data_IF_903222749092
#
_entry.id   IF_903222749092
#
_cell.length_a   1.000
_cell.length_b   1.000
_cell.length_c   1.000
_cell.angle_alpha   90.00
_cell.angle_beta   90.00
_cell.angle_gamma   90.00
#
_symmetry.space_group_name_H-M   'P 1'
#
loop_
_entity.id
_entity.type
_entity.pdbx_description
1 polymer ?
#
# COMPACT_ATOMS: atom_id res chain seq x y z
N UNK A 1 -4.93 5.14 -12.03
CA UNK A 1 -3.88 5.15 -12.91
C UNK A 1 -2.59 5.43 -11.97
N UNK A 2 -2.64 6.50 -11.39
CA UNK A 2 -1.12 6.55 -10.82
C UNK A 2 -0.96 5.77 -9.52
N UNK A 3 -1.70 5.22 -8.51
CA UNK A 3 -1.59 4.31 -7.45
C UNK A 3 -1.31 2.75 -8.05
N UNK A 4 -1.14 2.56 -10.04
CA UNK A 4 -0.65 1.28 -10.22
C UNK A 4 1.09 1.65 -10.68
N UNK A 5 1.39 2.66 -11.11
CA UNK A 5 2.72 2.91 -11.37
C UNK A 5 2.90 3.24 -10.09
N UNK A 6 2.63 3.40 -8.71
CA UNK A 6 3.32 3.76 -8.01
C UNK A 6 3.41 2.39 -6.91
N UNK A 7 2.46 1.17 -7.55
CA UNK A 7 2.69 -0.15 -7.08
C UNK A 7 3.94 -1.03 -7.34
N UNK A 8 3.86 -0.44 -8.70
CA UNK A 8 4.91 -1.21 -9.52
C UNK A 8 6.26 -0.59 -9.67
N UNK A 9 6.54 0.68 -9.36
CA UNK A 9 8.01 1.31 -9.29
C UNK A 9 8.11 1.88 -8.07
N UNK A 10 7.59 1.90 -7.05
CA UNK A 10 7.21 2.44 -6.10
C UNK A 10 7.58 4.09 -5.52
N UNK A 11 7.69 4.52 -4.32
CA UNK A 11 7.18 5.84 -4.30
C UNK A 11 8.33 6.90 -4.80
N UNK A 12 9.69 6.45 -4.67
CA UNK A 12 10.83 7.82 -4.93
C UNK A 12 10.74 7.81 -6.68
N UNK A 13 10.67 6.35 -7.34
CA UNK A 13 10.78 6.31 -9.13
C UNK A 13 9.58 7.07 -9.28
N UNK A 14 8.30 7.00 -8.70
CA UNK A 14 7.15 7.45 -9.18
C UNK A 14 6.98 9.46 -9.04
N UNK A 15 8.66 9.42 -8.26
CA UNK A 15 8.17 11.58 -7.90
C UNK A 15 9.05 11.12 -9.24
N UNK A 16 9.96 10.97 -9.51
CA UNK A 16 11.21 11.36 -10.40
C UNK A 16 10.13 11.36 -11.87
N UNK A 17 9.23 10.52 -12.20
CA UNK A 17 8.60 10.23 -13.13
C UNK A 17 7.53 11.59 -13.14
N UNK A 18 7.31 12.23 -11.57
CA UNK A 18 6.11 13.44 -12.18
C UNK A 18 7.07 14.38 -12.09
N UNK A 19 8.80 14.70 -11.55
CA UNK A 19 9.06 15.87 -11.95
C UNK A 19 9.90 16.02 -13.26
N UNK A 20 9.54 14.49 -14.49
CA UNK A 20 10.20 14.56 -15.75
C UNK A 20 9.47 14.73 -16.61
N UNK A 21 7.97 14.24 -16.55
CA UNK A 21 7.07 13.95 -17.24
C UNK A 21 6.19 14.49 -17.05
N UNK A 22 5.67 15.00 -16.16
CA UNK A 22 4.39 15.43 -15.77
C UNK A 22 3.75 16.44 -15.79
N UNK A 23 2.71 17.26 -16.41
CA UNK A 23 2.41 18.26 -16.76
C UNK A 23 2.56 19.53 -15.60
N UNK A 24 3.34 20.49 -15.93
CA UNK A 24 3.41 21.86 -15.24
C UNK A 24 1.96 22.58 -14.73
N UNK A 25 1.78 22.46 -13.89
CA UNK A 25 0.35 23.42 -13.22
C UNK A 25 0.33 24.29 -13.98
N UNK A 26 -0.87 25.25 -14.49
CA UNK A 26 -1.00 26.72 -14.89
C UNK A 26 -0.67 27.80 -14.10
N UNK A 27 -0.94 27.19 -12.84
CA UNK A 27 -0.77 28.03 -11.42
C UNK A 27 -0.23 27.17 -10.38
N UNK A 28 0.36 27.70 -9.60
CA UNK A 28 0.73 26.46 -8.48
C UNK A 28 -0.21 26.47 -7.35
N UNK A 29 -0.41 25.12 -6.97
CA UNK A 29 -1.78 25.02 -5.82
C UNK A 29 -0.42 24.74 -4.61
N UNK A 30 -0.05 25.72 -3.60
CA UNK A 30 1.37 25.66 -2.58
C UNK A 30 2.28 25.26 -3.05
N UNK A 31 2.41 24.08 -2.51
CA UNK A 31 3.55 22.82 -2.93
C UNK A 31 3.22 22.43 -4.12
N UNK A 32 2.07 22.02 -4.57
CA UNK A 32 1.72 21.55 -6.06
C UNK A 32 2.15 22.52 -7.14
N UNK A 33 2.88 21.51 -7.64
CA UNK A 33 3.65 22.11 -9.46
C UNK A 33 3.07 21.06 -10.48
N UNK A 34 2.81 20.27 -10.16
CA UNK A 34 3.02 19.14 -11.54
C UNK A 34 1.53 18.21 -11.18
N UNK A 35 0.82 17.84 -12.07
CA UNK A 35 -0.13 16.53 -11.76
C UNK A 35 0.83 15.31 -12.49
N UNK A 36 0.35 14.58 -11.89
CA UNK A 36 0.81 13.25 -12.71
C UNK A 36 0.81 12.81 -13.72
N UNK A 37 1.76 12.17 -14.37
CA UNK A 37 2.05 12.12 -16.27
C UNK A 37 0.49 11.16 -16.66
N UNK A 38 0.35 11.25 -17.90
CA UNK A 38 -0.66 10.54 -18.25
C UNK A 38 -0.31 9.25 -18.56
N UNK A 39 -1.22 8.35 -18.65
CA UNK A 39 -0.22 6.94 -19.20
C UNK A 39 0.76 7.02 -20.32
N UNK A 40 -0.29 7.00 -21.18
CA UNK A 40 0.14 7.17 -23.31
C UNK A 40 1.89 7.76 -23.11
N UNK A 41 1.91 9.20 -22.48
CA UNK A 41 3.06 10.34 -22.12
C UNK A 41 4.29 9.08 -21.39
N UNK A 42 4.11 8.40 -20.57
CA UNK A 42 4.82 7.23 -19.78
C UNK A 42 5.02 6.32 -20.53
N UNK A 43 4.05 5.87 -21.69
CA UNK A 43 4.34 4.47 -22.65
C UNK A 43 5.05 5.06 -23.69
N UNK A 44 5.42 5.85 -23.81
CA UNK A 44 6.15 6.77 -25.53
C UNK A 44 7.57 7.03 -24.06
N UNK A 45 7.71 7.50 -23.50
CA UNK A 45 9.13 8.18 -22.89
C UNK A 45 9.88 7.05 -21.97
N UNK A 46 9.42 6.34 -21.03
CA UNK A 46 10.20 5.30 -20.11
C UNK A 46 10.57 4.34 -20.82
N UNK A 47 12.25 3.97 -20.51
CA UNK A 47 12.82 2.60 -20.55
C UNK A 47 12.04 1.10 -20.56
N UNK A 48 12.09 1.36 -18.98
CA UNK A 48 11.68 0.30 -18.38
C UNK A 48 10.33 -0.68 -19.16
N UNK A 49 10.70 -1.71 -19.53
CA UNK A 49 9.97 -2.55 -20.27
C UNK A 49 8.34 -2.67 -19.30
N UNK A 50 8.41 -2.89 -18.38
CA UNK A 50 7.24 -3.53 -17.45
C UNK A 50 6.00 -2.33 -17.63
N UNK A 51 7.14 -0.96 -16.70
CA UNK A 51 6.35 0.31 -16.70
C UNK A 51 5.57 0.72 -18.15
N UNK A 52 6.40 0.55 -19.41
CA UNK A 52 5.52 0.58 -20.55
C UNK A 52 4.29 0.12 -20.64
N UNK A 53 4.71 -1.40 -20.38
CA UNK A 53 3.24 -2.38 -20.70
C UNK A 53 2.34 -2.13 -20.16
N UNK A 54 2.57 -1.60 -18.52
CA UNK A 54 1.58 -1.23 -18.02
C UNK A 54 1.09 -0.13 -18.49
N UNK A 55 1.82 1.30 -18.30
CA UNK A 55 1.01 1.97 -19.38
C UNK A 55 0.51 2.20 -20.44
N UNK A 56 1.01 1.17 -21.28
CA UNK A 56 0.62 1.58 -22.76
C UNK A 56 -1.28 0.76 -22.53
N UNK A 57 -1.19 -0.56 -21.90
CA UNK A 57 -2.93 -1.03 -21.12
C UNK A 57 -3.89 -0.46 -20.53
N UNK A 58 -3.04 0.77 -20.06
CA UNK A 58 -3.72 1.84 -19.60
C UNK A 58 -3.86 2.88 -20.35
N UNK A 59 -3.40 3.10 -21.09
CA UNK A 59 -3.53 4.15 -22.50
C UNK A 59 -4.28 3.65 -23.51
N UNK A 60 -4.35 2.33 -23.76
CA UNK A 60 -4.97 2.08 -24.68
C UNK A 60 -6.62 1.33 -24.34
N UNK A 61 -6.80 1.69 -22.51
CA UNK A 61 -7.92 1.08 -21.82
C UNK A 61 -8.08 -0.35 -21.85
N UNK A 62 -7.12 -1.08 -22.58
CA UNK A 62 -6.88 -2.58 -21.94
C UNK A 62 -6.84 -2.91 -21.00
N UNK A 63 -6.61 -2.16 -19.98
CA UNK A 63 -6.61 -2.15 -18.19
C UNK A 63 -7.20 -0.89 -17.67
N UNK A 64 -8.48 -0.75 -17.19
CA UNK A 64 -8.94 0.24 -16.19
C UNK A 64 -9.04 -0.11 -15.04
N UNK A 65 -8.67 0.96 -14.60
CA UNK A 65 -8.70 1.38 -13.11
C UNK A 65 -9.29 2.47 -12.48
N UNK A 66 -10.98 2.55 -13.18
CA UNK A 66 -11.63 3.19 -12.36
C UNK A 66 -12.67 2.73 -11.31
N UNK A 67 -13.70 3.60 -10.72
CA UNK A 67 -14.76 2.95 -9.78
C UNK A 67 -15.51 2.13 -10.43
N UNK A 68 -15.74 1.89 -11.67
CA UNK A 68 -16.78 1.22 -12.93
C UNK A 68 -16.02 -0.27 -12.99
N UNK A 69 -14.32 -0.85 -12.70
CA UNK A 69 -14.16 -1.39 -13.13
C UNK A 69 -14.07 -2.56 -12.30
N UNK A 70 -14.36 -3.66 -13.19
CA UNK A 70 -14.70 -5.33 -12.85
C UNK A 70 -12.79 -5.22 -11.98
N UNK A 71 -13.20 -5.85 -10.75
CA UNK A 71 -11.74 -6.22 -9.83
C UNK A 71 -11.18 -7.49 -10.61
N UNK A 72 -11.70 -8.43 -10.61
CA UNK A 72 -11.53 -10.26 -11.77
C UNK A 72 -11.26 -9.63 -13.19
N UNK A 73 -11.71 -9.08 -13.92
CA UNK A 73 -11.14 -8.48 -15.01
C UNK A 73 -9.66 -8.04 -15.17
N UNK A 74 -9.70 -6.61 -13.90
CA UNK A 74 -8.48 -6.57 -14.13
C UNK A 74 -7.58 -7.40 -13.04
N UNK A 75 -7.79 -7.87 -12.24
CA UNK A 75 -6.65 -8.95 -11.78
C UNK A 75 -6.04 -9.85 -13.29
N UNK A 76 -6.88 -10.21 -14.29
CA UNK A 76 -6.39 -11.14 -15.10
C UNK A 76 -5.63 -10.17 -16.15
N UNK A 77 -6.04 -9.01 -16.36
CA UNK A 77 -5.51 -8.26 -16.97
C UNK A 77 -3.96 -7.88 -16.89
N UNK A 78 -3.81 -7.65 -15.78
CA UNK A 78 -2.73 -7.12 -14.48
C UNK A 78 -1.94 -8.76 -14.53
N UNK A 79 -2.41 -9.84 -14.67
CA UNK A 79 -1.38 -10.71 -14.74
C UNK A 79 -1.55 -11.43 -16.05
N UNK A 80 -1.40 -10.58 -17.17
CA UNK A 80 -0.70 -10.74 -18.44
C UNK A 80 0.60 -9.81 -18.42
N UNK A 81 0.21 -9.14 -17.76
CA UNK A 81 1.27 -7.67 -18.01
C UNK A 81 2.89 -8.09 -17.31
N UNK A 82 4.52 -8.04 -18.27
CA UNK A 82 5.55 -8.54 -17.66
C UNK A 82 5.93 -7.31 -16.63
N UNK A 83 6.45 -8.00 -15.61
CA UNK A 83 6.99 -7.50 -14.38
C UNK A 83 5.74 -7.23 -13.90
N UNK A 84 4.45 -7.27 -13.85
CA UNK A 84 3.63 -7.45 -12.65
C UNK A 84 3.28 -8.64 -11.85
N UNK A 85 4.10 -8.68 -10.47
CA UNK A 85 3.77 -9.97 -9.81
C UNK A 85 2.70 -9.87 -9.36
N UNK A 86 1.97 -10.75 -8.81
CA UNK A 86 0.97 -10.82 -7.67
C UNK A 86 0.82 -10.28 -6.45
N UNK A 87 1.77 -9.80 -6.19
CA UNK A 87 2.36 -8.94 -5.01
C UNK A 87 1.46 -7.41 -5.71
N UNK A 88 2.17 -6.98 -6.75
CA UNK A 88 2.02 -5.39 -7.65
C UNK A 88 0.27 -6.02 -7.71
N UNK A 89 0.19 -6.69 -8.41
CA UNK A 89 -1.51 -6.93 -9.02
C UNK A 89 -2.74 -6.55 -7.80
N UNK A 90 -2.50 -7.36 -6.81
CA UNK A 90 -2.98 -7.23 -5.59
C UNK A 90 -3.01 -5.60 -4.83
N UNK A 91 -1.57 -5.52 -4.91
CA UNK A 91 -1.75 -3.95 -4.34
C UNK A 91 -2.55 -3.07 -5.05
N UNK A 92 -2.39 -3.20 -6.27
CA UNK A 92 -3.37 -2.61 -7.54
C UNK A 92 -4.96 -2.61 -6.87
N UNK A 93 -4.96 -3.77 -6.97
CA UNK A 93 -6.54 -3.87 -6.91
C UNK A 93 -7.07 -3.58 -5.36
N UNK A 94 -6.30 -3.54 -3.85
CA UNK A 94 -6.32 -2.52 -3.29
C UNK A 94 -6.36 -1.34 -3.22
N UNK A 95 -5.25 -0.38 -3.42
CA UNK A 95 -5.21 1.20 -3.78
C UNK A 95 -6.44 1.18 -4.52
N UNK A 96 -5.62 0.86 -6.08
CA UNK A 96 -6.71 2.01 -7.10
C UNK A 96 -8.33 1.12 -7.80
N UNK A 97 -8.68 -0.07 -7.31
CA UNK A 97 -10.08 -0.37 -7.25
C UNK A 97 -10.66 -0.64 -5.74
N UNK A 98 -9.57 -0.07 -4.65
CA UNK A 98 -10.33 -0.22 -3.46
C UNK A 98 -11.14 -1.83 -2.94
N UNK A 99 -10.10 -2.75 -3.75
CA UNK A 99 -10.82 -3.91 -3.40
C UNK A 99 -10.60 -4.29 -1.61
N UNK A 100 -11.83 -4.74 -1.22
CA UNK A 100 -11.86 -4.84 0.29
C UNK A 100 -11.10 -6.26 0.99
N UNK A 101 -10.98 -7.20 -0.08
CA UNK A 101 -10.49 -8.28 0.08
C UNK A 101 -8.99 -8.70 -0.42
N UNK A 102 -8.32 -8.13 -1.42
CA UNK A 102 -7.30 -8.06 -1.46
C UNK A 102 -5.70 -8.50 -0.77
N UNK A 103 -5.25 -8.86 -0.13
CA UNK A 103 -4.15 -9.41 0.32
C UNK A 103 -2.38 -9.50 -0.41
N UNK A 104 -2.20 -8.17 -0.49
CA UNK A 104 -0.55 -8.31 -1.00
C UNK A 104 0.65 -8.99 -0.41
N UNK A 105 0.28 -9.29 0.67
CA UNK A 105 1.80 -9.64 1.43
C UNK A 105 1.32 -10.84 1.77
N UNK A 106 0.36 -11.82 1.27
CA UNK A 106 -0.13 -13.13 2.14
C UNK A 106 0.07 -13.71 3.18
N UNK A 107 -0.77 -12.62 3.87
CA UNK A 107 -0.97 -12.39 5.36
C UNK A 107 -1.76 -13.72 6.14
N UNK A 108 -0.73 -14.73 6.95
CA UNK A 108 -1.14 -15.84 7.50
C UNK A 108 -2.68 -15.74 7.93
N UNK A 109 -2.98 -16.91 7.82
CA UNK A 109 -4.55 -17.02 7.98
C UNK A 109 -5.53 -15.76 7.85
N UNK A 110 -5.30 -14.94 6.55
CA UNK A 110 -5.82 -13.94 6.28
C UNK A 110 -7.23 -14.55 5.66
N UNK A 111 -7.51 -15.52 5.04
CA UNK A 111 -9.22 -16.20 4.58
C UNK A 111 -9.92 -16.10 5.94
N UNK A 112 -9.64 -16.08 7.42
CA UNK A 112 -10.59 -15.84 8.30
C UNK A 112 -11.18 -14.14 8.23
N UNK A 113 -10.72 -13.38 7.75
CA UNK A 113 -11.11 -11.99 7.51
C UNK A 113 -11.94 -11.85 6.04
N UNK A 114 -12.58 -12.96 5.11
CA UNK A 114 -13.11 -12.61 4.21
C UNK A 114 -14.43 -11.88 4.42
N UNK A 115 -14.72 -11.03 4.24
CA UNK A 115 -14.74 -10.42 2.85
C UNK A 115 -13.80 -9.10 2.80
N UNK A 116 -13.14 -8.72 4.21
CA UNK A 116 -12.78 -7.74 4.70
C UNK A 116 -10.73 -7.88 4.54
N UNK A 117 -10.47 -8.80 4.18
CA UNK A 117 -9.09 -9.19 4.21
C UNK A 117 -8.15 -7.66 4.10
N UNK A 118 -8.23 -7.07 3.07
CA UNK A 118 -7.49 -5.94 2.78
C UNK A 118 -7.84 -4.89 4.33
N UNK A 119 -8.47 -4.70 5.26
CA UNK A 119 -8.63 -3.77 6.28
C UNK A 119 -7.62 -4.35 7.65
N UNK A 120 -8.42 -6.07 7.46
CA UNK A 120 -7.05 -6.34 8.37
C UNK A 120 -5.87 -6.49 8.52
N UNK A 121 -5.30 -6.66 6.95
CA UNK A 121 -4.00 -6.92 6.67
C UNK A 121 -3.54 -5.18 6.73
N UNK A 122 -4.01 -4.01 6.66
CA UNK A 122 -3.98 -2.75 6.58
C UNK A 122 -3.81 -2.22 8.44
N UNK A 123 -4.46 -2.62 8.85
CA UNK A 123 -4.79 -2.88 10.78
C UNK A 123 -3.11 -3.59 11.11
N UNK A 124 -3.05 -4.75 10.59
CA UNK A 124 -1.53 -5.13 11.12
C UNK A 124 -0.44 -4.12 10.89
N UNK A 125 -0.28 -4.01 9.44
CA UNK A 125 0.65 -3.18 9.11
C UNK A 125 0.92 -2.58 10.04
N UNK A 126 0.25 -1.49 10.58
CA UNK A 126 -0.40 -0.02 10.94
C UNK A 126 0.21 -0.38 12.59
N UNK A 127 -0.51 -1.76 13.13
CA UNK A 127 0.04 -2.03 14.64
C UNK A 127 1.67 -2.44 14.45
N UNK A 128 1.61 -2.85 13.67
CA UNK A 128 3.58 -3.07 13.29
C UNK A 128 4.28 -1.96 13.39
N UNK A 129 3.98 -1.21 12.88
CA UNK A 129 4.59 0.46 12.49
C UNK A 129 4.19 1.05 13.92
N UNK A 130 3.12 0.76 14.44
CA UNK A 130 3.39 1.79 16.15
C UNK A 130 4.73 1.28 17.28
N UNK A 131 5.03 1.80 17.53
CA UNK A 131 6.55 1.19 18.52
C UNK A 131 5.34 1.04 19.77
N UNK A 132 5.51 0.07 19.96
CA UNK A 132 5.13 -0.69 21.26
C UNK A 132 5.26 -0.07 22.16
N UNK A 133 3.87 0.72 23.02
CA UNK A 133 4.11 1.61 24.13
C UNK A 133 4.02 0.20 24.94
N UNK A 134 5.07 -0.15 25.37
CA UNK A 134 5.28 -0.97 26.97
C UNK A 134 4.25 -0.26 27.81
N UNK A 135 3.14 -1.27 28.26
CA UNK A 135 2.43 -0.90 29.32
C UNK A 135 3.70 -1.04 30.69
N UNK A 136 3.80 0.18 31.60
CA UNK A 136 4.50 0.85 32.82
C UNK A 136 4.35 -1.24 33.47
N UNK A 137 5.87 -2.02 32.77
CA UNK A 137 6.40 -3.03 34.15
C UNK A 137 5.95 -2.94 35.51
N UNK A 138 4.78 -3.55 35.98
CA UNK A 138 4.28 -3.45 37.12
C UNK A 138 5.67 -3.55 38.28
N UNK A 139 6.18 -2.30 38.51
CA UNK A 139 7.34 -2.36 39.54
C UNK A 139 7.00 -3.47 40.90
N UNK A 140 7.98 -4.30 40.97
CA UNK A 140 7.77 -4.93 42.46
C UNK A 140 6.83 -4.40 43.31
N UNK A 141 5.88 -4.90 44.01
CA UNK A 141 5.16 -4.72 45.38
C UNK A 141 6.59 -5.00 46.35
N UNK A 142 7.15 -4.45 46.92
CA UNK A 142 7.70 -3.93 47.83
C UNK A 142 7.24 -4.76 48.68
N UNK A 143 7.70 -5.64 49.61
CA UNK A 143 7.18 -6.68 50.59
C UNK A 143 7.87 -5.65 51.76
N UNK A 144 7.08 -4.41 52.23
CA UNK A 144 7.47 -4.13 53.39
C UNK A 144 7.53 -5.06 54.50
N UNK A 145 8.08 -5.69 54.73
CA UNK A 145 9.26 -6.43 56.11
C UNK A 145 8.15 -6.13 57.46
N UNK A 146 6.62 -6.09 57.76
CA UNK A 146 6.36 -5.77 59.33
C UNK A 146 7.06 -6.98 60.35
N UNK A 147 7.83 -6.41 61.15
CA UNK A 147 8.49 -7.39 62.16
C UNK A 147 7.58 -7.09 63.18
N UNK A 148 6.64 -8.14 63.35
CA UNK A 148 6.17 -7.84 64.64
C UNK A 148 6.96 -9.06 65.68
N UNK A 149 6.89 -8.78 66.78
CA UNK A 149 7.99 -9.03 68.13
C UNK A 149 6.59 -9.33 68.84
N UNK A 150 6.25 -10.02 69.56
CA UNK A 150 5.55 -10.40 70.71
C UNK A 150 6.23 -12.20 71.32
N UNK A 151 7.10 -12.42 72.25
CA UNK A 151 6.91 -11.89 73.30
C UNK A 151 5.83 -12.95 74.06
N UNK A 152 5.90 -13.78 74.62
CA UNK A 152 5.06 -14.17 76.22
C UNK A 152 5.50 -15.60 76.33
N UNK A 153 5.96 -15.48 77.96
CA UNK A 153 6.03 -17.30 78.72
C UNK A 153 7.26 -18.46 78.05
#
# INVERSE_FOLDING_TARGET
EEEAVRALVGRERAAELVERYGKVLDGPCGALTHVFPEPGVLAGAVTDPALRTLTAALADGELRLDAGADREEAERALGTLPGVDRRTAALIRMRALGDPDADPYGTAGAERWRPWRSYAVRHLETAARQPQISAPSQAAATSRQAKSSTSTA
#
